data_IF_214685927486
#
_entry.id   IF_214685927486
#
_cell.length_a   1.000
_cell.length_b   1.000
_cell.length_c   1.000
_cell.angle_alpha   90.00
_cell.angle_beta   90.00
_cell.angle_gamma   90.00
#
_symmetry.space_group_name_H-M   'P 1'
#
loop_
_entity.id
_entity.type
_entity.pdbx_description
1 polymer ?
#
# COMPACT_ATOMS: atom_id res chain seq x y z
N UNK A 1 -12.52 8.31 7.92
CA UNK A 1 -12.47 7.11 7.52
C UNK A 1 -11.10 6.71 8.23
N UNK A 2 -9.81 7.06 8.47
CA UNK A 2 -8.74 6.51 9.49
C UNK A 2 -8.82 6.61 10.71
N UNK A 3 -9.56 6.23 11.51
CA UNK A 3 -9.37 6.17 13.05
C UNK A 3 -8.50 5.57 14.02
N UNK A 4 -7.62 4.83 13.47
CA UNK A 4 -6.81 4.05 13.44
C UNK A 4 -5.79 3.86 12.89
N UNK A 5 -4.74 3.95 13.06
CA UNK A 5 -3.54 3.08 11.66
C UNK A 5 -2.33 2.31 12.45
N UNK A 6 -2.18 1.48 12.05
CA UNK A 6 -0.90 0.15 12.09
C UNK A 6 0.05 -0.01 11.17
N UNK A 7 1.09 0.16 12.56
CA UNK A 7 2.71 0.44 11.69
C UNK A 7 3.15 -0.72 11.94
N UNK A 8 3.12 -1.56 11.70
CA UNK A 8 4.24 -3.07 11.49
C UNK A 8 5.86 -2.75 11.47
N UNK A 9 6.67 -2.96 12.44
CA UNK A 9 7.92 -2.73 12.65
C UNK A 9 8.56 -3.94 13.17
N UNK A 10 9.98 -3.92 12.28
CA UNK A 10 10.35 -5.23 12.40
C UNK A 10 12.02 -4.30 13.62
N UNK A 11 12.08 -3.50 14.24
CA UNK A 11 13.46 -3.35 14.65
C UNK A 11 14.58 -3.20 13.76
N UNK A 12 14.23 -2.72 12.61
CA UNK A 12 15.04 -2.42 11.97
C UNK A 12 14.77 -0.62 11.22
N UNK A 13 15.77 -0.21 10.91
CA UNK A 13 15.77 1.30 10.60
C UNK A 13 15.11 1.43 8.57
N UNK A 14 14.85 0.34 8.37
CA UNK A 14 13.82 0.18 6.69
C UNK A 14 12.54 0.24 7.34
N UNK A 15 12.09 -0.33 8.54
CA UNK A 15 10.62 -0.34 8.60
C UNK A 15 10.02 0.86 9.42
N UNK A 16 11.21 1.60 9.95
CA UNK A 16 11.22 3.13 10.44
C UNK A 16 10.76 4.04 9.01
N UNK A 17 10.68 3.57 7.95
CA UNK A 17 10.55 4.74 6.96
C UNK A 17 8.79 4.87 6.73
N UNK A 18 8.18 3.96 7.09
CA UNK A 18 6.81 3.65 7.31
C UNK A 18 6.39 5.10 8.59
N UNK A 19 6.58 5.78 9.16
CA UNK A 19 6.87 6.35 10.02
C UNK A 19 6.26 8.26 9.94
N UNK A 20 7.04 8.51 9.41
CA UNK A 20 6.70 10.05 8.74
C UNK A 20 5.66 10.25 8.43
N UNK A 21 5.26 9.39 7.03
CA UNK A 21 3.80 9.53 6.58
C UNK A 21 2.80 9.26 7.44
N UNK A 22 2.92 8.23 8.39
CA UNK A 22 1.93 7.49 8.99
C UNK A 22 1.51 9.01 10.24
N UNK A 23 2.95 9.44 10.70
CA UNK A 23 2.56 10.35 11.39
C UNK A 23 1.65 11.51 11.17
N UNK A 24 2.09 11.97 9.66
CA UNK A 24 1.41 12.88 9.23
C UNK A 24 -0.17 12.51 9.28
N UNK A 25 -0.10 11.75 8.33
CA UNK A 25 -2.03 11.57 8.65
C UNK A 25 -2.87 10.93 10.07
N UNK A 26 -2.04 10.41 10.76
CA UNK A 26 -2.23 10.23 12.18
C UNK A 26 -2.41 12.17 12.41
N UNK A 27 -1.95 12.72 12.43
CA UNK A 27 -1.61 13.55 13.23
C UNK A 27 -2.65 14.77 12.32
N UNK A 28 -3.42 14.53 11.29
CA UNK A 28 -4.41 14.95 10.21
C UNK A 28 -5.52 14.90 10.79
N UNK A 29 -5.37 13.43 11.27
CA UNK A 29 -6.98 13.08 11.23
C UNK A 29 -7.23 12.77 12.42
N UNK A 30 -6.55 13.14 13.07
CA UNK A 30 -6.67 12.62 14.88
C UNK A 30 -6.84 11.04 15.14
N UNK A 31 -6.32 10.27 14.25
CA UNK A 31 -6.33 9.31 14.32
C UNK A 31 -5.28 8.37 15.57
N UNK A 32 -4.94 7.53 16.33
CA UNK A 32 -4.11 6.32 17.29
C UNK A 32 -3.23 5.94 16.34
N UNK A 33 -2.27 6.07 16.23
CA UNK A 33 -0.84 5.13 15.64
C UNK A 33 -0.60 4.53 16.32
N UNK A 34 -0.77 3.08 16.07
CA UNK A 34 -0.29 1.73 16.54
C UNK A 34 0.94 1.05 16.07
N UNK A 35 2.18 1.43 16.96
CA UNK A 35 2.86 0.78 16.41
C UNK A 35 3.61 -0.83 17.10
N UNK A 36 3.55 -1.80 16.26
CA UNK A 36 3.30 -2.74 16.62
C UNK A 36 4.75 -3.59 16.05
N UNK A 37 4.94 -4.88 16.94
CA UNK A 37 6.31 -5.52 16.86
C UNK A 37 5.63 -6.68 17.21
N UNK A 38 5.94 -7.87 16.30
CA UNK A 38 5.20 -9.28 16.50
C UNK A 38 7.24 -9.90 16.83
N UNK A 39 7.26 -10.53 18.30
CA UNK A 39 8.10 -11.55 18.34
C UNK A 39 8.14 -12.78 17.82
N UNK A 40 9.39 -12.89 17.58
CA UNK A 40 9.72 -14.26 16.88
C UNK A 40 10.51 -15.05 17.74
N UNK A 41 10.03 -16.25 18.36
CA UNK A 41 10.37 -16.99 19.14
C UNK A 41 12.09 -17.41 18.60
N UNK A 42 13.19 -16.96 18.57
CA UNK A 42 14.27 -17.60 18.16
C UNK A 42 14.70 -18.66 18.64
N UNK A 43 15.09 -19.88 18.31
CA UNK A 43 15.55 -21.03 19.10
C UNK A 43 17.07 -21.31 18.32
N UNK A 44 17.88 -21.40 19.28
CA UNK A 44 18.97 -22.00 18.79
C UNK A 44 19.55 -22.75 18.39
N UNK A 45 19.47 -22.98 17.12
CA UNK A 45 20.13 -24.03 16.19
C UNK A 45 21.55 -24.54 16.32
N UNK A 46 21.92 -25.45 17.31
CA UNK A 46 23.43 -25.96 17.19
C UNK A 46 23.18 -27.33 16.82
N UNK A 47 24.09 -27.71 15.42
CA UNK A 47 23.99 -29.06 14.96
C UNK A 47 23.78 -30.38 16.15
N UNK A 48 24.12 -30.12 17.13
CA UNK A 48 24.42 -31.30 17.96
C UNK A 48 23.70 -30.93 19.86
N UNK A 49 22.50 -30.07 19.63
CA UNK A 49 21.66 -29.86 20.78
C UNK A 49 20.64 -29.88 20.52
N UNK A 50 19.82 -30.74 21.64
CA UNK A 50 17.98 -30.37 21.20
C UNK A 50 18.03 -28.60 21.67
N UNK A 51 16.92 -28.08 20.71
CA UNK A 51 16.49 -26.78 20.49
C UNK A 51 15.89 -26.48 22.12
N UNK A 52 16.40 -26.04 23.22
CA UNK A 52 15.96 -25.68 24.52
C UNK A 52 15.34 -23.99 24.42
N UNK A 53 14.07 -24.14 24.84
CA UNK A 53 13.62 -22.74 24.78
C UNK A 53 13.84 -22.16 26.38
N UNK A 54 14.56 -20.82 25.94
CA UNK A 54 15.43 -20.22 27.16
C UNK A 54 14.17 -19.17 27.29
N UNK A 55 13.85 -19.13 28.61
CA UNK A 55 12.17 -18.58 29.33
C UNK A 55 12.79 -17.15 29.60
N UNK A 56 13.89 -17.01 29.94
CA UNK A 56 14.92 -15.95 30.49
C UNK A 56 15.53 -15.46 28.83
N UNK A 57 15.94 -15.74 28.36
CA UNK A 57 16.30 -14.74 26.75
C UNK A 57 14.94 -14.72 26.23
N UNK A 58 14.00 -15.14 26.20
CA UNK A 58 12.72 -14.79 24.95
C UNK A 58 12.21 -13.25 25.96
N UNK A 59 12.01 -13.21 27.41
CA UNK A 59 11.49 -12.31 28.29
C UNK A 59 12.43 -11.25 28.02
N UNK A 60 13.68 -11.49 28.16
CA UNK A 60 14.81 -10.25 27.61
C UNK A 60 14.53 -9.49 26.42
N UNK A 61 14.36 -10.53 25.57
CA UNK A 61 14.14 -9.88 23.94
C UNK A 61 12.67 -9.05 23.69
N UNK A 62 11.83 -9.59 24.46
CA UNK A 62 10.53 -8.79 24.17
C UNK A 62 10.88 -7.39 24.80
N UNK A 63 11.43 -7.50 26.26
CA UNK A 63 11.48 -6.29 26.59
C UNK A 63 12.52 -5.00 26.14
N UNK A 64 13.29 -5.64 25.29
CA UNK A 64 14.21 -4.74 24.05
C UNK A 64 13.16 -4.57 22.95
N UNK A 65 12.31 -5.43 22.50
CA UNK A 65 11.47 -4.57 21.51
C UNK A 65 10.56 -3.98 22.73
N UNK A 66 9.64 -3.94 23.18
CA UNK A 66 9.01 -3.36 24.07
C UNK A 66 9.53 -1.76 23.98
N UNK A 67 10.85 -1.51 24.98
CA UNK A 67 11.62 -0.75 24.64
C UNK A 67 11.84 0.45 23.78
N UNK A 68 12.19 -1.17 22.34
CA UNK A 68 12.35 -0.40 21.28
C UNK A 68 10.78 1.07 20.82
N UNK A 69 9.67 0.23 21.06
CA UNK A 69 8.69 1.01 20.41
C UNK A 69 8.27 2.10 21.53
N UNK A 70 8.18 2.09 22.85
CA UNK A 70 8.61 2.97 23.45
C UNK A 70 9.22 4.28 23.12
N UNK A 71 10.84 4.20 23.03
CA UNK A 71 11.85 5.12 22.47
C UNK A 71 11.07 5.64 20.86
N UNK A 72 10.34 5.24 19.84
CA UNK A 72 9.83 5.23 18.66
C UNK A 72 8.41 6.36 19.49
N UNK A 73 8.14 5.81 20.20
CA UNK A 73 6.66 6.35 20.30
C UNK A 73 6.74 7.69 21.15
N UNK A 74 7.92 7.82 22.49
CA UNK A 74 8.41 9.03 22.48
C UNK A 74 8.88 10.27 21.60
N UNK A 75 9.84 9.44 20.47
CA UNK A 75 10.69 10.70 19.17
C UNK A 75 9.75 10.68 18.13
N UNK A 76 8.05 10.22 18.07
CA UNK A 76 7.21 10.51 17.18
C UNK A 76 6.27 11.82 17.85
N UNK A 77 6.19 11.68 19.45
CA UNK A 77 5.51 12.69 20.47
C UNK A 77 5.99 14.04 20.13
N UNK A 78 7.18 14.75 19.70
CA UNK A 78 8.10 15.18 19.82
C UNK A 78 6.61 16.29 18.93
N UNK A 79 6.73 17.49 19.28
CA UNK A 79 6.05 18.61 18.48
C UNK A 79 4.56 18.83 17.99
N UNK A 80 3.73 17.91 18.75
CA UNK A 80 2.54 17.99 19.08
C UNK A 80 2.06 16.61 19.38
N UNK A 81 0.50 16.50 20.01
CA UNK A 81 -0.31 15.69 20.65
C UNK A 81 -0.35 15.03 19.43
N UNK A 82 -0.08 13.55 19.69
CA UNK A 82 -0.08 12.41 18.83
C UNK A 82 -0.82 11.62 20.03
N UNK A 83 -1.83 10.47 19.66
CA UNK A 83 -2.28 9.30 20.38
C UNK A 83 -1.22 8.20 19.79
N UNK A 84 -0.56 7.55 20.63
CA UNK A 84 0.59 6.10 20.03
C UNK A 84 0.15 5.20 21.00
N UNK A 85 -0.38 3.64 20.71
CA UNK A 85 -0.26 3.12 21.27
C UNK A 85 1.15 2.01 20.97
N UNK A 86 1.86 1.06 21.52
CA UNK A 86 2.22 0.33 21.36
C UNK A 86 2.25 -1.35 21.56
N UNK A 87 2.89 -2.36 21.15
CA UNK A 87 2.38 -3.54 21.23
C UNK A 87 3.42 -4.21 20.67
N UNK A 88 4.14 -5.61 21.45
CA UNK A 88 4.14 -7.08 20.86
C UNK A 88 3.39 -7.82 21.09
N UNK A 89 3.40 -8.25 19.80
CA UNK A 89 2.71 -9.54 19.24
C UNK A 89 3.24 -10.65 19.32
N UNK A 90 2.41 -12.12 19.26
CA UNK A 90 3.30 -13.38 19.12
C UNK A 90 3.10 -13.57 17.65
N UNK A 91 4.13 -14.43 17.43
CA UNK A 91 4.25 -15.29 15.66
C UNK A 91 2.77 -16.14 15.35
N UNK A 92 2.72 -16.52 14.60
CA UNK A 92 2.43 -16.08 13.18
C UNK A 92 2.68 -14.59 12.98
N UNK A 93 3.55 -14.09 12.52
CA UNK A 93 3.20 -12.51 12.08
C UNK A 93 2.22 -11.70 11.59
N UNK A 94 1.96 -12.42 10.29
CA UNK A 94 0.66 -11.96 9.54
C UNK A 94 -0.67 -12.02 10.10
N UNK A 95 0.04 -13.61 10.24
CA UNK A 95 -2.07 -13.61 11.60
C UNK A 95 -1.81 -12.83 12.71
N UNK A 96 -1.09 -12.57 13.37
CA UNK A 96 -0.83 -11.63 14.32
C UNK A 96 -1.57 -10.36 14.21
N UNK A 97 -0.63 -9.46 12.92
CA UNK A 97 -0.99 -8.45 12.75
C UNK A 97 -2.63 -8.50 12.17
N UNK A 98 -3.06 -9.50 11.50
CA UNK A 98 -4.36 -8.91 10.91
C UNK A 98 -5.36 -8.95 11.94
N UNK A 99 -5.19 -10.05 13.20
CA UNK A 99 -5.82 -10.10 13.98
C UNK A 99 -5.64 -9.30 14.67
N UNK A 100 -4.70 -8.05 15.56
CA UNK A 100 -4.57 -7.15 15.99
C UNK A 100 -5.73 -5.97 14.75
N UNK A 101 -5.56 -5.74 13.78
CA UNK A 101 -5.82 -5.22 12.84
C UNK A 101 -7.18 -5.25 12.84
N UNK A 102 -8.03 -6.32 12.91
CA UNK A 102 -9.68 -6.46 13.28
C UNK A 102 -10.01 -5.94 14.60
N UNK A 103 -9.36 -6.04 15.45
CA UNK A 103 -9.83 -6.19 16.83
C UNK A 103 -9.53 -4.50 17.37
N UNK A 104 -9.04 -3.27 16.78
CA UNK A 104 -8.12 -2.46 16.68
C UNK A 104 -8.87 -1.61 15.73
N UNK A 105 -9.98 -2.04 15.18
CA UNK A 105 -10.46 -1.14 14.17
C UNK A 105 -9.88 -0.43 13.21
N UNK A 106 -8.83 -1.19 12.74
CA UNK A 106 -7.65 -0.60 12.11
C UNK A 106 -7.86 0.03 10.66
N UNK A 107 -7.92 1.26 10.50
CA UNK A 107 -8.55 1.87 9.36
C UNK A 107 -7.38 1.87 7.75
N UNK A 108 -6.04 1.91 8.22
CA UNK A 108 -4.78 1.97 7.27
C UNK A 108 -3.70 0.93 7.95
N UNK A 109 -3.40 0.55 6.94
CA UNK A 109 -2.11 -0.16 7.60
C UNK A 109 -0.96 0.70 6.61
N UNK A 110 0.20 1.56 7.52
CA UNK A 110 1.49 2.15 6.71
C UNK A 110 2.78 1.27 7.08
N UNK A 111 3.36 0.35 6.15
CA UNK A 111 4.39 -0.35 6.11
C UNK A 111 5.40 -0.44 4.90
N UNK A 112 6.95 -0.33 5.34
CA UNK A 112 7.31 -0.52 4.46
C UNK A 112 7.69 -2.00 3.33
N UNK A 113 7.98 -1.72 2.33
CA UNK A 113 7.93 -2.92 0.97
C UNK A 113 8.62 -4.30 1.61
N UNK A 114 9.60 -4.02 2.76
CA UNK A 114 10.65 -5.01 3.09
C UNK A 114 11.23 -4.19 4.82
N UNK A 115 11.95 -4.92 5.18
CA UNK A 115 12.49 -4.99 6.53
C UNK A 115 13.77 -5.03 6.30
N UNK A 116 14.68 -6.35 7.21
CA UNK A 116 15.90 -6.32 7.77
C UNK A 116 16.57 -7.42 6.21
N UNK A 117 15.51 -7.71 5.56
CA UNK A 117 16.19 -8.42 3.96
C UNK A 117 16.87 -7.74 3.70
N UNK A 118 17.75 -8.75 2.69
CA UNK A 118 18.49 -8.28 1.39
C UNK A 118 18.01 -7.29 0.44
N UNK A 119 18.90 -5.61 -0.16
CA UNK A 119 18.55 -4.94 -0.37
C UNK A 119 18.34 -5.23 -2.15
N UNK A 120 17.54 -5.97 -2.63
CA UNK A 120 17.03 -6.14 -4.35
C UNK A 120 15.68 -5.45 -4.50
N UNK A 121 16.47 -4.67 -5.40
CA UNK A 121 15.59 -3.56 -5.74
C UNK A 121 14.09 -4.08 -5.87
N UNK A 122 14.05 -5.08 -6.35
CA UNK A 122 12.36 -5.71 -6.93
C UNK A 122 11.65 -6.65 -5.96
N UNK A 123 12.57 -7.04 -4.54
CA UNK A 123 12.00 -7.56 -3.70
C UNK A 123 10.91 -6.80 -3.02
N UNK A 124 9.62 -8.01 -2.48
CA UNK A 124 9.00 -7.50 -1.38
C UNK A 124 8.87 -8.26 -0.71
N UNK A 125 8.98 -7.97 0.62
CA UNK A 125 9.03 -8.50 2.13
C UNK A 125 7.87 -9.66 1.96
N UNK A 126 8.20 -10.86 2.51
CA UNK A 126 6.64 -11.94 3.11
C UNK A 126 5.47 -11.64 3.44
N UNK A 127 5.99 -10.50 4.51
CA UNK A 127 4.77 -10.06 5.21
C UNK A 127 4.10 -8.83 4.22
N UNK A 128 4.38 -8.26 3.65
CA UNK A 128 3.84 -7.23 2.89
C UNK A 128 2.92 -7.91 2.13
N UNK A 129 3.79 -8.96 1.08
CA UNK A 129 3.02 -9.75 0.39
C UNK A 129 1.82 -10.87 0.84
N UNK A 130 1.76 -11.71 2.50
CA UNK A 130 0.77 -11.90 2.95
C UNK A 130 0.50 -10.87 3.23
N UNK A 131 0.27 -9.72 3.81
CA UNK A 131 -0.87 -9.00 4.17
C UNK A 131 -1.59 -8.51 2.72
N UNK A 132 -1.23 -7.94 1.67
CA UNK A 132 -1.95 -7.29 0.45
C UNK A 132 -2.20 -8.45 -0.01
N UNK A 133 -2.56 -9.74 0.42
CA UNK A 133 -3.49 -10.42 -0.12
C UNK A 133 -4.61 -11.02 0.58
N UNK A 134 -4.54 -10.79 2.28
CA UNK A 134 -5.24 -10.71 3.31
C UNK A 134 -6.18 -9.92 3.78
N UNK A 135 -5.73 -8.70 3.95
CA UNK A 135 -5.94 -7.39 4.64
C UNK A 135 -7.25 -7.04 4.20
N UNK A 136 -8.12 -7.20 5.29
CA UNK A 136 -9.57 -6.01 4.40
C UNK A 136 -9.50 -4.77 4.73
N UNK A 137 -8.35 -4.15 5.20
CA UNK A 137 -8.35 -2.60 4.88
C UNK A 137 -7.28 -2.40 4.08
N UNK A 138 -7.11 -0.92 3.84
CA UNK A 138 -6.06 -0.44 2.97
C UNK A 138 -4.68 -0.47 3.42
N UNK A 139 -3.55 -0.80 2.20
CA UNK A 139 -2.15 -1.06 2.81
C UNK A 139 -1.56 0.37 1.94
N UNK A 140 -1.03 1.37 2.84
CA UNK A 140 -0.16 2.25 2.34
C UNK A 140 1.38 1.25 2.12
N UNK A 141 2.10 1.23 0.80
CA UNK A 141 3.64 0.58 1.22
C UNK A 141 4.54 2.19 0.81
N UNK A 142 5.52 2.39 1.32
CA UNK A 142 6.77 2.74 1.32
C UNK A 142 8.02 2.24 1.22
N UNK A 143 8.56 2.75 0.30
CA UNK A 143 9.80 2.12 -0.49
C UNK A 143 11.08 2.44 0.71
N UNK A 144 11.82 1.90 1.54
CA UNK A 144 12.38 2.33 2.26
C UNK A 144 13.97 2.77 1.35
N UNK A 145 14.39 3.39 1.96
CA UNK A 145 15.87 4.15 1.54
C UNK A 145 16.97 3.77 2.45
N UNK A 146 18.10 3.67 1.76
CA UNK A 146 19.23 3.42 2.82
C UNK A 146 19.88 4.72 3.59
N UNK A 147 19.35 5.44 3.66
CA UNK A 147 19.60 6.60 4.42
C UNK A 147 18.38 6.72 5.46
N UNK A 148 18.61 6.71 6.87
CA UNK A 148 18.06 6.93 7.77
C UNK A 148 16.61 7.45 8.22
N UNK A 149 15.50 7.02 8.22
CA UNK A 149 14.53 8.22 8.04
C UNK A 149 14.81 9.37 9.00
N UNK A 150 14.19 10.52 8.79
CA UNK A 150 13.80 11.54 9.11
C UNK A 150 12.32 11.76 9.87
N UNK A 151 12.24 11.61 11.02
CA UNK A 151 10.90 11.13 11.70
C UNK A 151 10.53 12.85 11.90
N UNK A 152 11.25 13.77 11.78
CA UNK A 152 10.39 15.25 11.77
C UNK A 152 10.07 15.34 10.38
N UNK A 153 10.16 14.73 9.64
CA UNK A 153 9.80 15.55 8.12
C UNK A 153 8.25 15.12 8.53
N UNK A 154 7.57 16.08 7.68
CA UNK A 154 5.92 15.98 7.28
C UNK A 154 5.80 16.14 5.53
N UNK A 155 6.05 14.77 5.40
CA UNK A 155 5.47 14.57 3.83
C UNK A 155 3.85 14.77 3.92
N UNK A 156 3.56 15.29 2.57
CA UNK A 156 2.38 15.89 1.93
C UNK A 156 2.40 15.16 0.63
N UNK A 157 1.02 14.43 0.70
CA UNK A 157 0.44 13.72 -0.45
C UNK A 157 -0.37 14.93 -1.10
N UNK A 158 -0.08 15.68 -2.49
CA UNK A 158 -0.64 16.44 -3.08
C UNK A 158 -0.88 16.04 -4.48
N UNK A 159 -0.49 15.38 -4.81
CA UNK A 159 -0.99 14.54 -6.29
C UNK A 159 -1.26 12.86 -5.98
N UNK A 160 -2.18 12.30 -6.14
CA UNK A 160 -2.94 11.39 -6.20
C UNK A 160 -3.00 10.97 -8.06
N UNK A 161 -2.25 9.64 -8.01
CA UNK A 161 -2.91 8.44 -9.47
C UNK A 161 -3.36 7.52 -9.26
N UNK A 162 -4.57 7.29 -9.93
CA UNK A 162 -5.56 6.24 -9.64
C UNK A 162 -5.64 5.86 -11.10
N UNK A 163 -4.77 4.39 -11.54
CA UNK A 163 -4.95 4.05 -12.49
C UNK A 163 -6.77 3.23 -12.66
N UNK A 164 -7.31 3.40 -13.47
CA UNK A 164 -8.41 2.74 -13.76
C UNK A 164 -8.50 1.20 -14.90
N UNK A 165 -8.97 0.28 -15.01
CA UNK A 165 -9.21 -0.09 -16.05
C UNK A 165 -10.74 -0.50 -16.54
N UNK A 166 -11.65 0.25 -16.29
CA UNK A 166 -13.19 -0.17 -16.23
C UNK A 166 -13.65 -0.84 -15.46
N UNK A 167 -13.19 -1.51 -14.49
CA UNK A 167 -13.76 -2.55 -13.68
C UNK A 167 -14.49 -1.66 -12.42
N UNK A 168 -15.19 -2.47 -12.00
CA UNK A 168 -15.96 -2.01 -10.84
C UNK A 168 -15.09 -2.26 -9.59
N UNK A 169 -14.06 -3.33 -9.90
CA UNK A 169 -13.05 -3.45 -8.85
C UNK A 169 -12.14 -2.51 -8.66
N UNK A 170 -11.50 -2.13 -9.62
CA UNK A 170 -10.34 -1.31 -9.65
C UNK A 170 -11.70 -0.12 -9.14
N UNK A 171 -12.23 0.96 -9.62
CA UNK A 171 -13.32 1.58 -8.91
C UNK A 171 -13.64 1.52 -7.32
N UNK A 172 -13.50 0.77 -6.80
CA UNK A 172 -13.68 0.40 -4.99
C UNK A 172 -12.33 1.09 -4.43
N UNK A 173 -10.97 1.23 -5.10
CA UNK A 173 -9.71 2.10 -4.74
C UNK A 173 -10.67 3.59 -4.60
N UNK A 174 -11.69 4.49 -5.11
CA UNK A 174 -11.70 5.62 -5.31
C UNK A 174 -11.84 6.37 -3.71
N UNK A 175 -12.44 5.44 -2.74
CA UNK A 175 -13.13 6.14 -1.56
C UNK A 175 -12.09 5.72 -0.38
N UNK A 176 -10.90 4.69 -0.52
CA UNK A 176 -10.08 4.89 0.10
C UNK A 176 -8.86 5.95 -0.07
N UNK A 177 -8.56 6.04 -1.66
CA UNK A 177 -7.60 7.31 -1.97
C UNK A 177 -8.63 9.01 -1.98
N UNK A 178 -9.70 9.22 -2.27
CA UNK A 178 -10.39 10.44 -1.97
C UNK A 178 -10.37 10.36 -0.19
N UNK A 179 -10.67 9.61 0.56
CA UNK A 179 -10.34 10.10 2.31
C UNK A 179 -9.16 10.32 2.66
N UNK A 180 -7.97 9.92 1.54
CA UNK A 180 -6.59 10.24 1.92
C UNK A 180 -6.34 11.62 1.18
N UNK A 181 -6.81 11.81 0.13
CA UNK A 181 -6.78 12.88 -0.45
C UNK A 181 -7.03 14.09 0.16
N UNK A 182 -8.21 13.77 0.45
CA UNK A 182 -9.46 14.77 1.35
C UNK A 182 -8.48 15.51 2.21
N UNK A 183 -7.31 14.70 3.02
CA UNK A 183 -6.47 15.33 4.17
C UNK A 183 -5.57 16.53 3.78
N UNK A 184 -5.44 16.75 2.63
CA UNK A 184 -4.38 17.65 1.79
C UNK A 184 -4.69 18.34 0.97
N UNK A 185 -5.68 18.29 0.58
CA UNK A 185 -6.30 18.96 -0.67
C UNK A 185 -5.78 18.75 -2.06
N UNK A 186 -5.23 16.85 -1.82
CA UNK A 186 -4.79 16.33 -3.14
C UNK A 186 -5.57 16.55 -4.48
N UNK A 187 -4.99 17.40 -5.43
CA UNK A 187 -5.72 16.72 -7.05
C UNK A 187 -4.95 15.40 -7.07
N UNK A 188 -6.15 14.77 -8.12
CA UNK A 188 -6.01 13.15 -8.82
C UNK A 188 -5.75 13.75 -10.12
N UNK A 189 -5.29 12.69 -10.40
CA UNK A 189 -5.18 11.91 -11.72
C UNK A 189 -5.65 10.48 -12.23
N UNK A 190 -6.71 10.74 -12.87
CA UNK A 190 -7.59 9.22 -13.15
C UNK A 190 -6.58 8.58 -14.46
N UNK A 191 -5.91 7.65 -14.29
CA UNK A 191 -5.34 7.21 -15.44
C UNK A 191 -5.56 5.76 -16.26
N UNK A 192 -6.26 5.98 -16.96
CA UNK A 192 -6.51 4.42 -18.12
C UNK A 192 -5.38 4.61 -18.94
N UNK A 193 -5.07 2.97 -19.13
CA UNK A 193 -3.65 2.64 -19.89
C UNK A 193 -4.59 1.45 -21.16
N UNK A 194 -4.38 1.57 -22.57
CA UNK A 194 -5.02 1.05 -23.41
C UNK A 194 -3.52 0.01 -23.45
N UNK A 195 -3.77 -1.15 -23.21
CA UNK A 195 -2.36 -1.95 -23.58
C UNK A 195 -2.65 -2.80 -24.81
N UNK A 196 -1.73 -2.95 -25.60
CA UNK A 196 -1.77 -4.13 -26.73
C UNK A 196 -3.31 -5.32 -26.69
N UNK A 197 -2.93 -5.78 -25.10
CA UNK A 197 -3.94 -7.02 -25.14
C UNK A 197 -4.66 -6.75 -24.89
N UNK A 198 -5.74 -5.69 -24.62
CA UNK A 198 -7.03 -4.96 -24.52
C UNK A 198 -7.65 -5.10 -25.71
N UNK A 199 -7.00 -5.24 -27.45
CA UNK A 199 -7.10 -4.96 -28.55
C UNK A 199 -7.50 -6.56 -29.22
N UNK A 200 -7.90 -7.45 -28.18
CA UNK A 200 -8.39 -8.74 -28.74
C UNK A 200 -7.49 -9.45 -29.31
N UNK A 201 -5.80 -8.96 -29.41
CA UNK A 201 -4.87 -9.82 -30.44
C UNK A 201 -4.41 -11.05 -29.29
N UNK A 202 -5.23 -12.64 -29.08
CA UNK A 202 -4.41 -13.75 -28.66
C UNK A 202 -2.89 -14.08 -29.61
N UNK A 203 -1.90 -13.29 -29.33
CA UNK A 203 -0.63 -14.10 -29.94
C UNK A 203 0.28 -13.61 -29.20
N UNK A 204 1.18 -14.88 -29.17
CA UNK A 204 2.39 -15.26 -28.59
C UNK A 204 3.08 -14.34 -28.56
N UNK A 205 3.08 -13.40 -29.00
CA UNK A 205 3.90 -11.70 -29.47
C UNK A 205 3.09 -10.59 -29.48
N UNK A 206 3.17 -9.97 -28.56
CA UNK A 206 2.29 -8.29 -27.97
C UNK A 206 3.06 -7.57 -29.13
N UNK A 207 3.10 -7.10 -30.48
CA UNK A 207 3.29 -6.41 -30.98
C UNK A 207 2.79 -5.13 -31.48
N UNK A 208 1.54 -6.03 -32.44
CA UNK A 208 0.52 -5.40 -32.80
C UNK A 208 -0.43 -4.75 -32.30
N UNK A 209 -0.53 -3.38 -32.46
CA UNK A 209 -1.57 -2.56 -31.75
C UNK A 209 -2.42 -2.82 -33.13
N UNK A 210 -3.96 -2.24 -32.75
CA UNK A 210 -4.85 -2.20 -33.57
C UNK A 210 -4.83 -1.47 -34.48
N UNK A 211 -5.76 -1.81 -35.60
CA UNK A 211 -5.97 -0.43 -36.64
C UNK A 211 -6.03 0.94 -36.65
N UNK A 212 -6.22 1.94 -36.85
CA UNK A 212 -6.13 3.17 -36.02
C UNK A 212 -7.38 3.84 -35.71
N UNK A 213 -8.21 3.64 -36.70
CA UNK A 213 -9.40 3.54 -36.33
C UNK A 213 -10.49 2.69 -35.55
N UNK A 214 -9.97 1.54 -35.04
CA UNK A 214 -10.53 0.94 -33.67
C UNK A 214 -9.73 1.55 -32.47
N UNK A 215 -8.52 1.85 -33.01
CA UNK A 215 -7.65 2.19 -31.42
C UNK A 215 -8.12 3.60 -30.92
N UNK A 216 -8.58 4.32 -32.01
CA UNK A 216 -9.33 5.70 -31.64
C UNK A 216 -10.78 5.74 -31.06
N UNK A 217 -11.59 4.83 -31.34
CA UNK A 217 -12.64 3.99 -30.64
C UNK A 217 -12.70 3.48 -29.41
N UNK A 218 -11.36 2.76 -29.12
CA UNK A 218 -11.21 2.36 -27.63
C UNK A 218 -10.54 3.65 -26.95
N UNK A 219 -9.44 4.44 -27.56
CA UNK A 219 -9.61 5.74 -27.11
C UNK A 219 -10.64 6.86 -26.71
N UNK A 220 -11.52 6.40 -27.57
CA UNK A 220 -12.65 7.76 -27.15
C UNK A 220 -13.51 7.08 -26.12
N UNK A 221 -14.00 5.85 -26.30
CA UNK A 221 -14.41 4.45 -24.97
C UNK A 221 -14.09 5.00 -23.57
N UNK A 222 -13.06 4.86 -23.59
CA UNK A 222 -11.89 5.12 -22.05
C UNK A 222 -11.90 6.62 -21.97
N UNK A 223 -12.12 7.45 -22.89
CA UNK A 223 -12.10 8.84 -22.05
C UNK A 223 -13.27 9.06 -21.80
N UNK A 224 -14.34 8.69 -22.36
CA UNK A 224 -16.07 8.63 -22.03
C UNK A 224 -16.32 8.08 -20.56
N UNK A 225 -15.51 7.13 -20.09
CA UNK A 225 -15.58 6.63 -18.82
C UNK A 225 -14.97 7.47 -17.83
N UNK A 226 -13.77 8.02 -18.06
CA UNK A 226 -12.99 8.87 -17.12
C UNK A 226 -13.49 10.17 -17.06
N UNK A 227 -14.21 10.35 -17.90
CA UNK A 227 -15.13 11.69 -17.88
C UNK A 227 -16.11 11.82 -16.96
N UNK A 228 -16.86 10.44 -16.93
CA UNK A 228 -17.70 9.82 -15.95
C UNK A 228 -17.28 9.82 -14.60
N UNK A 229 -16.45 9.37 -14.25
CA UNK A 229 -15.80 9.25 -13.09
C UNK A 229 -14.94 10.45 -12.59
N UNK A 230 -14.30 11.67 -13.01
CA UNK A 230 -13.97 12.54 -12.81
C UNK A 230 -15.16 13.56 -12.50
N UNK A 231 -16.25 13.96 -12.98
CA UNK A 231 -17.16 14.57 -13.11
C UNK A 231 -18.16 14.02 -11.59
N UNK A 232 -17.75 12.50 -11.22
CA UNK A 232 -18.65 12.39 -9.97
C UNK A 232 -17.59 12.73 -8.81
N UNK A 233 -16.24 12.47 -8.92
CA UNK A 233 -15.43 13.51 -8.04
C UNK A 233 -15.38 14.54 -8.05
N UNK A 234 -15.49 15.46 -9.17
CA UNK A 234 -15.77 16.47 -9.05
C UNK A 234 -17.04 17.11 -8.15
N UNK A 235 -18.01 16.53 -7.97
CA UNK A 235 -18.90 17.01 -7.54
C UNK A 235 -18.41 16.86 -5.71
N UNK A 236 -17.95 16.08 -5.12
CA UNK A 236 -17.20 16.52 -4.20
C UNK A 236 -16.13 17.53 -3.98
N UNK A 237 -16.42 18.45 -4.70
CA UNK A 237 -15.14 19.28 -4.88
C UNK A 237 -13.38 18.65 -4.82
N UNK A 238 -13.70 18.02 -5.52
CA UNK A 238 -12.40 17.79 -5.49
C UNK A 238 -11.44 18.03 -7.23
N UNK A 239 -10.11 18.31 -6.98
CA UNK A 239 -9.41 18.47 -8.33
C UNK A 239 -9.32 17.55 -9.05
N UNK A 240 -9.61 17.09 -10.27
CA UNK A 240 -9.59 15.29 -10.85
C UNK A 240 -9.25 16.24 -12.06
N UNK A 241 -8.10 15.21 -12.88
CA UNK A 241 -7.48 15.39 -14.34
C UNK A 241 -7.45 13.81 -14.42
N UNK A 242 -8.02 13.86 -16.25
CA UNK A 242 -8.08 12.33 -16.39
C UNK A 242 -6.75 12.23 -17.60
N UNK A 243 -6.38 10.89 -18.00
CA UNK A 243 -5.49 11.00 -18.90
C UNK A 243 -5.83 9.45 -19.49
N UNK A 244 -5.82 9.27 -20.52
CA UNK A 244 -5.41 7.91 -21.39
C UNK A 244 -4.60 7.59 -22.08
N UNK A 245 -3.75 6.83 -22.52
CA UNK A 245 -2.27 6.95 -22.50
C UNK A 245 -2.06 5.28 -23.23
N UNK A 246 -1.85 5.11 -24.50
CA UNK A 246 -0.98 3.87 -24.94
C UNK A 246 0.39 3.13 -24.13
N UNK A 247 0.28 2.01 -23.79
CA UNK A 247 1.06 1.31 -23.35
C UNK A 247 1.34 -0.14 -22.88
N UNK A 248 2.55 -0.48 -22.04
CA UNK A 248 2.61 -1.63 -21.15
C UNK A 248 1.55 -1.03 -20.00
N UNK A 249 0.89 -1.49 -19.35
CA UNK A 249 -0.12 -1.27 -18.11
C UNK A 249 1.20 -0.48 -16.73
N UNK A 250 1.63 -1.51 -16.43
CA UNK A 250 1.95 -1.31 -14.94
C UNK A 250 3.41 -0.46 -15.80
N UNK A 251 4.37 -0.17 -16.36
CA UNK A 251 5.50 0.24 -16.62
C UNK A 251 5.03 1.61 -17.04
N UNK A 252 4.06 1.68 -17.95
CA UNK A 252 2.97 3.41 -18.17
C UNK A 252 2.64 3.60 -16.83
N UNK A 253 2.24 3.56 -16.05
CA UNK A 253 1.68 3.63 -14.71
C UNK A 253 2.67 4.35 -14.08
N UNK A 254 4.29 3.85 -13.90
CA UNK A 254 5.36 3.92 -13.66
C UNK A 254 5.66 5.22 -13.89
N UNK A 255 6.15 5.05 -15.18
CA UNK A 255 6.26 6.34 -16.18
C UNK A 255 5.76 7.52 -15.77
N UNK A 256 4.08 7.28 -15.53
CA UNK A 256 3.49 8.76 -15.50
C UNK A 256 3.86 9.01 -13.70
N UNK A 257 3.60 8.26 -13.23
CA UNK A 257 3.90 8.90 -11.85
C UNK A 257 4.97 9.40 -11.19
N UNK A 258 6.60 9.27 -12.07
CA UNK A 258 7.78 10.06 -12.15
C UNK A 258 7.58 11.44 -13.13
N UNK A 259 7.03 11.21 -14.09
CA UNK A 259 7.55 12.29 -14.98
C UNK A 259 5.83 13.72 -14.81
N UNK A 260 5.16 13.12 -13.94
CA UNK A 260 4.13 14.28 -12.96
C UNK A 260 4.29 14.33 -12.05
N UNK A 261 5.30 14.22 -11.53
CA UNK A 261 5.79 14.27 -9.64
C UNK A 261 4.48 13.70 -9.06
N UNK A 262 3.99 12.48 -9.50
CA UNK A 262 2.78 11.76 -8.45
C UNK A 262 3.34 12.03 -6.79
N UNK A 263 2.74 12.00 -5.56
CA UNK A 263 3.28 11.44 -4.14
C UNK A 263 2.53 10.63 -3.84
N UNK A 264 1.30 9.82 -4.97
CA UNK A 264 0.98 8.64 -4.39
C UNK A 264 0.09 7.87 -5.11
N UNK A 265 0.13 6.72 -5.78
CA UNK A 265 -0.21 5.84 -6.90
C UNK A 265 -1.41 4.97 -6.15
N UNK A 266 -2.65 5.04 -6.32
CA UNK A 266 -3.60 4.15 -5.15
C UNK A 266 -4.37 3.02 -6.39
N UNK A 267 -3.99 2.22 -6.00
CA UNK A 267 -4.22 0.92 -7.00
C UNK A 267 -5.28 -0.05 -6.18
N UNK A 268 -6.28 -1.04 -6.57
CA UNK A 268 -6.83 -1.65 -6.49
C UNK A 268 -5.73 -3.27 -6.61
N UNK A 269 -6.06 -4.47 -5.88
CA UNK A 269 -4.82 -5.65 -6.32
C UNK A 269 -5.68 -6.49 -6.80
N UNK A 270 -6.91 -6.22 -7.43
CA UNK A 270 -7.46 -7.18 -8.39
C UNK A 270 -8.38 -6.18 -9.52
N UNK A 271 -8.34 -6.26 -10.77
CA UNK A 271 -9.20 -5.49 -11.96
C UNK A 271 -10.10 -6.50 -12.89
N UNK A 272 -9.92 -6.55 -14.05
CA UNK A 272 -10.76 -7.19 -14.86
C UNK A 272 -10.68 -8.71 -15.21
N UNK A 273 -9.32 -8.95 -14.74
CA UNK A 273 -8.94 -10.44 -14.40
C UNK A 273 -9.97 -11.25 -13.32
N UNK A 274 -10.43 -10.89 -12.32
CA UNK A 274 -11.32 -11.35 -11.36
C UNK A 274 -10.61 -12.26 -10.47
N UNK A 275 -9.36 -12.97 -10.86
CA UNK A 275 -9.12 -14.44 -10.64
C UNK A 275 -9.07 -14.64 -9.22
N UNK A 276 -10.13 -15.35 -8.80
CA UNK A 276 -10.68 -15.83 -7.27
C UNK A 276 -9.59 -16.41 -6.91
N UNK A 277 -8.23 -16.56 -6.86
CA UNK A 277 -7.47 -16.72 -5.96
C UNK A 277 -6.42 -16.03 -5.50
N UNK A 278 -6.00 -15.96 -3.58
CA UNK A 278 -5.33 -15.21 -3.18
C UNK A 278 -4.35 -14.77 -3.37
N UNK A 279 -4.41 -14.16 -4.79
CA UNK A 279 -3.31 -13.77 -5.98
C UNK A 279 -3.44 -12.35 -5.80
N UNK A 280 -2.13 -11.58 -5.48
CA UNK A 280 -2.04 -10.08 -6.37
C UNK A 280 -2.38 -10.00 -7.51
N UNK A 281 -2.92 -9.06 -8.25
CA UNK A 281 -3.32 -9.06 -9.69
C UNK A 281 -1.59 -8.43 -9.99
N UNK A 282 -1.48 -9.03 -10.88
CA UNK A 282 0.08 -9.19 -12.28
C UNK A 282 0.32 -7.64 -12.11
N UNK A 283 -0.75 -6.56 -12.66
CA UNK A 283 -0.45 -4.80 -12.72
C UNK A 283 0.02 -4.78 -11.17
N UNK A 284 -0.94 -4.75 -10.06
CA UNK A 284 -0.78 -4.40 -8.82
C UNK A 284 0.65 -5.15 -8.55
N UNK A 285 1.49 -6.03 -8.39
CA UNK A 285 2.55 -6.48 -8.17
C UNK A 285 3.78 -5.86 -8.83
N UNK A 286 3.40 -5.47 -10.41
CA UNK A 286 4.14 -5.15 -10.64
C UNK A 286 4.49 -3.63 -10.76
N UNK A 287 3.30 -2.72 -10.52
CA UNK A 287 3.30 -1.25 -10.01
C UNK A 287 4.22 -1.43 -8.54
N UNK A 288 3.62 -2.10 -7.76
CA UNK A 288 4.43 -2.07 -6.25
C UNK A 288 6.23 -2.68 -6.27
N UNK A 289 6.23 -3.32 -6.96
CA UNK A 289 7.65 -3.60 -6.85
C UNK A 289 8.73 -2.52 -7.93
N UNK A 290 8.03 -1.94 -8.90
CA UNK A 290 8.85 -1.01 -9.61
C UNK A 290 8.61 0.35 -9.10
N UNK A 291 7.59 0.85 -8.17
CA UNK A 291 7.29 2.10 -7.57
C UNK A 291 8.28 2.54 -6.49
N UNK A 292 8.72 4.06 -6.76
CA UNK A 292 9.44 4.91 -5.77
C UNK A 292 8.13 5.35 -5.23
N UNK A 293 7.44 5.49 -5.57
CA UNK A 293 6.58 6.38 -4.65
C UNK A 293 5.28 5.88 -3.98
N UNK A 294 5.32 5.99 -3.07
CA UNK A 294 4.11 5.24 -1.76
C UNK A 294 3.16 5.06 -2.92
N UNK A 295 2.70 3.20 -2.22
CA UNK A 295 1.69 2.83 -3.36
C UNK A 295 0.65 2.06 -2.08
N UNK A 296 -0.95 3.09 -2.66
CA UNK A 296 -1.88 2.71 -1.47
C UNK A 296 -2.87 1.60 -2.09
N UNK A 297 -2.52 0.56 -1.57
CA UNK A 297 -3.42 -0.81 -2.17
C UNK A 297 -4.53 -1.24 -1.35
N UNK A 298 -5.86 -1.69 -2.32
CA UNK A 298 -6.91 -1.61 -1.71
C UNK A 298 -7.15 -3.44 -2.16
N UNK A 299 -7.78 -4.14 -1.08
CA UNK A 299 -8.45 -5.30 -1.64
C UNK A 299 -9.79 -5.19 -1.28
N UNK A 300 -10.50 -4.93 -1.94
CA UNK A 300 -11.99 -4.68 -1.37
C UNK A 300 -12.67 -6.78 -0.68
N UNK A 301 -13.13 -6.37 0.45
CA UNK A 301 -13.86 -8.03 0.38
C UNK A 301 -15.03 -8.19 -0.48
N UNK A 302 -14.43 -9.35 -0.61
CA UNK A 302 -15.86 -9.94 -1.33
C UNK A 302 -17.16 -9.52 -0.68
N UNK A 303 -17.69 -9.03 -1.29
CA UNK A 303 -19.09 -9.02 -0.92
C UNK A 303 -19.55 -10.11 -1.08
N UNK A 304 -20.15 -10.85 0.31
CA UNK A 304 -20.63 -12.02 0.23
C UNK A 304 -21.96 -11.55 -0.66
N UNK A 305 -21.63 -12.35 -2.32
CA UNK A 305 -22.67 -12.54 -3.55
C UNK A 305 -24.11 -13.23 -2.78
N UNK A 306 -24.64 -12.47 -2.40
CA UNK A 306 -26.03 -12.77 -1.99
C UNK A 306 -26.53 -14.30 -2.10
N UNK A 307 -26.87 -14.41 -1.22
CA UNK A 307 -27.68 -15.71 -1.16
C UNK A 307 -29.30 -15.64 -1.53
#
# INVERSE_FOLDING_TARGET
MYRSLLVPLDGSQFGEHALPLARAIARQTGATLHLVHVHVITVPISVDAIPIFDEALDAQDRAREQTYLDDLARRLSTGGALSITTAVLDDPIAAALQTYAVAHDIGLVVMTTHGRGAFSRFWLGSIADTLMRCAPMPILLIRPQETPPDLEQTPMIKHILVPLDGSALAERMLPPATALGALTNAAFTILHVIAPEAAGYETDWPTAWPEAGTLTAIRAAAQTYLDRVAERLGAQSLVVHTAVINGQTAPTILEYARDHAIDLIALATHGRSGAARALLGSIADKTVRGATTPVLLYRSPKAALGA
#
